data_IF_499886295375
#
_entry.id   IF_499886295375
#
_cell.length_a   1.000
_cell.length_b   1.000
_cell.length_c   1.000
_cell.angle_alpha   90.00
_cell.angle_beta   90.00
_cell.angle_gamma   90.00
#
_symmetry.space_group_name_H-M   'P 1'
#
loop_
_entity.id
_entity.type
_entity.pdbx_description
1 polymer ?
#
# COMPACT_ATOMS: atom_id res chain seq x y z
N UNK A 1 14.43 2.52 -7.10
CA UNK A 1 15.41 4.09 -6.91
C UNK A 1 15.65 3.25 -5.31
N UNK A 2 17.11 3.79 -5.16
CA UNK A 2 17.16 2.92 -4.14
C UNK A 2 16.21 3.68 -2.67
N UNK A 3 15.72 4.64 -2.72
CA UNK A 3 14.78 5.23 -1.33
C UNK A 3 13.42 5.01 -1.54
N UNK A 4 13.31 4.28 -2.64
CA UNK A 4 11.23 3.79 -2.97
C UNK A 4 11.35 2.38 -2.55
N UNK A 5 12.79 1.63 -2.91
CA UNK A 5 13.10 0.10 -2.89
C UNK A 5 12.89 -0.23 -1.55
N UNK A 6 14.01 0.77 -0.61
CA UNK A 6 13.58 0.87 1.15
C UNK A 6 13.04 1.36 1.71
N UNK A 7 11.82 2.37 1.11
CA UNK A 7 10.53 2.20 1.82
C UNK A 7 9.55 1.25 1.84
N UNK A 8 9.38 0.64 0.61
CA UNK A 8 8.65 -0.52 0.55
C UNK A 8 9.29 -2.04 1.49
N UNK A 9 10.75 -1.90 1.40
CA UNK A 9 11.28 -3.31 1.86
C UNK A 9 11.27 -3.07 3.51
N UNK A 10 10.94 -1.69 3.92
CA UNK A 10 11.01 -1.59 5.35
C UNK A 10 9.86 -1.34 5.76
N UNK A 11 8.62 -1.80 4.92
CA UNK A 11 7.26 -1.52 5.31
C UNK A 11 6.99 0.09 5.90
N UNK A 12 7.92 1.28 5.53
CA UNK A 12 7.99 2.34 6.27
C UNK A 12 6.26 2.90 6.23
N UNK A 13 5.48 2.72 5.48
CA UNK A 13 4.34 3.08 5.10
C UNK A 13 3.96 4.28 4.73
N UNK A 14 5.30 5.30 4.80
CA UNK A 14 5.30 6.76 3.76
C UNK A 14 6.56 7.08 3.37
N UNK A 15 6.42 7.87 2.38
CA UNK A 15 7.75 8.48 1.68
C UNK A 15 7.53 9.50 1.33
N UNK A 16 8.73 10.30 1.31
CA UNK A 16 8.64 11.95 1.16
C UNK A 16 9.98 11.89 0.12
N UNK A 17 9.32 11.95 -1.32
CA UNK A 17 10.12 12.17 -2.21
C UNK A 17 9.90 13.09 -3.14
N UNK A 18 9.37 14.67 -3.01
CA UNK A 18 9.40 15.85 -3.93
C UNK A 18 7.95 15.82 -4.15
N UNK A 19 7.84 16.94 -5.00
CA UNK A 19 6.64 17.33 -5.70
C UNK A 19 6.66 16.56 -7.32
N UNK A 20 5.72 16.39 -8.19
CA UNK A 20 5.03 16.03 -9.36
C UNK A 20 5.99 16.38 -10.03
N UNK A 21 7.39 16.73 -10.24
CA UNK A 21 7.89 17.61 -11.41
C UNK A 21 9.19 16.92 -11.27
N UNK A 22 9.81 17.58 -12.45
CA UNK A 22 11.29 16.49 -12.93
C UNK A 22 11.68 15.49 -12.30
N UNK A 23 12.37 15.18 -13.64
CA UNK A 23 12.69 13.53 -13.73
C UNK A 23 13.41 12.96 -12.43
N UNK A 24 14.38 13.69 -11.65
CA UNK A 24 14.70 13.25 -10.64
C UNK A 24 13.85 12.77 -9.17
N UNK A 25 12.58 13.12 -9.19
CA UNK A 25 11.59 13.07 -8.37
C UNK A 25 10.35 12.12 -9.09
N UNK A 26 9.97 12.19 -10.22
CA UNK A 26 9.32 11.56 -11.06
C UNK A 26 10.05 10.06 -11.31
N UNK A 27 11.24 9.88 -11.38
CA UNK A 27 11.74 8.06 -11.32
C UNK A 27 11.84 7.28 -9.85
N UNK A 28 11.25 8.15 -8.61
CA UNK A 28 10.55 7.41 -7.56
C UNK A 28 9.69 7.03 -7.18
N UNK A 29 8.41 7.74 -7.77
CA UNK A 29 7.49 7.34 -8.05
C UNK A 29 7.07 6.04 -9.47
N UNK A 30 7.89 6.29 -10.30
CA UNK A 30 7.87 5.55 -11.15
C UNK A 30 7.88 3.63 -10.79
N UNK A 31 9.48 4.24 -10.06
CA UNK A 31 10.06 3.38 -9.10
C UNK A 31 8.76 2.26 -8.41
N UNK A 32 7.88 2.75 -7.33
CA UNK A 32 6.89 2.56 -6.81
C UNK A 32 5.78 2.14 -7.79
N UNK A 33 5.33 2.67 -8.62
CA UNK A 33 4.39 2.25 -9.82
C UNK A 33 5.11 0.84 -10.07
N UNK A 34 6.47 0.28 -10.80
CA UNK A 34 7.03 -1.03 -11.00
C UNK A 34 7.25 -2.05 -9.86
N UNK A 35 7.01 -1.41 -8.39
CA UNK A 35 7.25 -2.46 -7.45
C UNK A 35 5.99 -3.11 -7.28
N UNK A 36 4.20 -1.99 -7.47
CA UNK A 36 3.36 -2.23 -7.37
C UNK A 36 3.33 -3.64 -8.11
N UNK A 37 3.28 -3.23 -9.45
CA UNK A 37 3.23 -3.95 -10.52
C UNK A 37 3.56 -5.52 -10.13
N UNK A 38 4.84 -5.45 -10.01
CA UNK A 38 5.69 -7.21 -9.47
C UNK A 38 5.17 -7.58 -8.11
N UNK A 39 4.26 -6.39 -7.53
CA UNK A 39 3.95 -7.54 -6.24
C UNK A 39 2.11 -8.07 -6.28
N UNK A 40 1.87 -7.03 -7.40
CA UNK A 40 0.19 -7.59 -7.88
C UNK A 40 -0.63 -8.16 -6.82
N UNK A 41 -1.37 -9.04 -6.46
CA UNK A 41 -2.03 -9.19 -5.29
C UNK A 41 -2.09 -8.86 -3.82
N UNK A 42 -0.34 -8.99 -3.79
CA UNK A 42 0.19 -9.03 -2.44
C UNK A 42 0.52 -7.70 -2.16
N UNK A 43 0.08 -6.36 -3.23
CA UNK A 43 0.34 -4.82 -2.72
C UNK A 43 -0.59 -4.64 -1.97
N UNK A 44 -0.43 -3.56 -1.08
CA UNK A 44 -1.00 -3.14 0.21
C UNK A 44 -0.75 -1.67 0.39
N UNK A 45 -1.53 -1.01 0.15
CA UNK A 45 -1.81 0.42 0.35
C UNK A 45 -2.50 0.85 1.66
N UNK A 46 -1.90 0.89 3.07
CA UNK A 46 -2.49 1.46 4.18
C UNK A 46 -3.20 2.25 4.67
N UNK A 47 -3.20 3.57 3.24
CA UNK A 47 -3.71 4.94 3.46
C UNK A 47 -3.14 5.77 4.66
N UNK A 48 -4.26 5.90 5.32
CA UNK A 48 -4.81 6.12 7.11
C UNK A 48 -3.93 5.66 7.72
N UNK A 49 -4.18 4.56 7.61
CA UNK A 49 -3.92 3.19 8.55
C UNK A 49 -1.90 3.53 8.53
N UNK A 50 -1.29 4.06 7.95
CA UNK A 50 0.10 4.05 7.72
C UNK A 50 0.50 5.16 8.69
N UNK A 51 -0.20 5.47 9.48
CA UNK A 51 -0.03 6.59 10.76
C UNK A 51 -0.39 6.31 12.03
N UNK A 52 0.34 4.76 11.85
CA UNK A 52 0.50 3.84 13.50
C UNK A 52 0.91 4.85 14.69
N UNK A 53 1.66 5.75 14.50
CA UNK A 53 1.90 6.79 15.63
C UNK A 53 0.81 7.06 16.45
N UNK A 54 -0.06 7.78 15.53
CA UNK A 54 -1.21 8.56 16.27
C UNK A 54 -2.49 7.52 16.86
N UNK A 55 -2.69 7.76 17.94
CA UNK A 55 -3.98 7.25 18.90
C UNK A 55 -5.30 7.80 17.90
N UNK A 56 -5.56 7.17 17.30
CA UNK A 56 -6.92 7.77 16.44
C UNK A 56 -8.19 7.46 17.01
N UNK A 57 -8.21 7.41 18.75
CA UNK A 57 -9.19 7.18 19.62
C UNK A 57 -11.04 7.87 19.28
N UNK A 58 -10.96 9.31 18.13
CA UNK A 58 -12.23 9.74 17.66
C UNK A 58 -13.24 9.55 16.72
N UNK A 59 -12.29 8.07 15.50
CA UNK A 59 -13.06 8.03 14.26
C UNK A 59 -12.85 6.36 14.04
N UNK A 60 -13.94 5.99 14.59
CA UNK A 60 -14.21 4.35 13.99
C UNK A 60 -14.97 4.80 13.00
N UNK A 61 -14.98 3.22 12.02
CA UNK A 61 -13.94 2.83 11.15
C UNK A 61 -14.62 2.57 9.54
N UNK A 62 -13.65 3.04 8.31
CA UNK A 62 -14.49 2.28 6.96
C UNK A 62 -13.57 1.35 7.05
N UNK A 63 -14.61 0.24 6.81
CA UNK A 63 -14.50 -1.18 6.90
C UNK A 63 -13.39 -1.42 5.78
N UNK A 64 -12.52 -2.34 6.11
CA UNK A 64 -11.73 -3.43 5.58
C UNK A 64 -13.19 -4.05 4.72
N UNK A 65 -13.69 -4.23 3.52
CA UNK A 65 -13.84 -4.88 3.07
C UNK A 65 -12.71 -5.74 2.55
N UNK A 66 -12.48 -7.16 3.37
CA UNK A 66 -11.57 -8.37 2.48
C UNK A 66 -12.68 -9.18 1.82
N UNK A 67 -12.63 -9.05 0.44
CA UNK A 67 -12.81 -10.09 0.20
C UNK A 67 -12.77 -11.03 -0.22
N UNK A 68 -13.71 -11.73 1.07
CA UNK A 68 -13.67 -13.09 1.30
C UNK A 68 -14.00 -13.93 -0.09
N UNK A 69 -12.38 -14.45 -0.37
CA UNK A 69 -12.29 -15.85 -0.92
C UNK A 69 -13.79 -16.50 -0.90
N UNK A 70 -14.69 -16.31 -2.41
CA UNK A 70 -15.75 -17.25 -2.55
C UNK A 70 -14.96 -18.85 -2.77
N UNK A 71 -14.31 -19.35 -2.27
CA UNK A 71 -14.59 -20.96 -2.14
C UNK A 71 -15.87 -21.47 -1.35
N UNK A 72 -16.71 -21.15 -2.53
CA UNK A 72 -18.35 -22.10 -1.69
C UNK A 72 -17.90 -23.58 -1.84
N UNK A 73 -17.97 -24.11 -0.90
CA UNK A 73 -17.48 -25.91 -0.87
C UNK A 73 -19.19 -26.28 -1.20
N UNK A 74 -18.52 -27.62 -1.83
CA UNK A 74 -19.33 -28.43 -2.35
C UNK A 74 -20.13 -29.03 -1.44
N UNK A 75 -21.36 -29.70 -1.55
CA UNK A 75 -22.30 -30.26 -0.54
C UNK A 75 -23.70 -29.73 -0.97
N UNK A 76 -24.23 -30.45 -2.17
CA UNK A 76 -25.19 -31.15 -2.01
C UNK A 76 -26.04 -31.31 -3.43
N UNK A 77 -25.41 -32.73 -3.89
CA UNK A 77 -26.80 -33.28 -4.86
C UNK A 77 -27.50 -34.36 -4.21
#
# INVERSE_FOLDING_TARGET
>A
TFIADLAVATNAGQIKTGSLSRSDRICKYNQLLRIEEDLRDSARYPGIGAFYQLNLSASQPAKAKDTAKKSRAAKKR
#
